data_IF_495726296379
#
_entry.id   IF_495726296379
#
_cell.length_a   1.000
_cell.length_b   1.000
_cell.length_c   1.000
_cell.angle_alpha   90.00
_cell.angle_beta   90.00
_cell.angle_gamma   90.00
#
_symmetry.space_group_name_H-M   'P 1'
#
loop_
_entity.id
_entity.type
_entity.pdbx_description
1 polymer ?
#
# COMPACT_ATOMS: atom_id res chain seq x y z
N UNK A 1 11.30 -17.87 -19.74
CA UNK A 1 12.56 -17.35 -20.08
C UNK A 1 13.01 -17.49 -18.62
N UNK A 2 14.13 -17.26 -19.16
CA UNK A 2 15.04 -17.46 -17.31
C UNK A 2 14.93 -15.74 -16.93
N UNK A 3 15.44 -15.45 -16.11
CA UNK A 3 15.20 -14.07 -15.64
C UNK A 3 17.17 -13.40 -15.57
N UNK A 4 17.22 -12.54 -16.48
CA UNK A 4 18.54 -11.79 -16.21
C UNK A 4 19.04 -11.81 -14.71
N UNK A 5 20.71 -12.07 -14.80
CA UNK A 5 21.05 -11.85 -13.32
C UNK A 5 21.54 -10.38 -13.43
N UNK A 6 21.17 -9.99 -12.16
CA UNK A 6 21.12 -8.60 -11.43
C UNK A 6 23.01 -8.33 -11.85
N UNK A 7 23.77 -7.29 -12.34
CA UNK A 7 25.14 -6.68 -12.07
C UNK A 7 25.09 -6.43 -10.92
N UNK A 8 26.33 -5.53 -9.92
CA UNK A 8 26.25 -5.17 -9.46
C UNK A 8 26.34 -3.97 -9.72
N UNK A 9 26.37 -3.50 -10.47
CA UNK A 9 26.16 -1.81 -11.09
C UNK A 9 24.79 -1.73 -11.42
N UNK A 10 24.34 -2.20 -11.74
CA UNK A 10 22.53 -2.14 -11.69
C UNK A 10 21.72 -2.41 -11.03
N UNK A 11 22.52 -3.40 -9.17
CA UNK A 11 21.88 -3.17 -8.21
C UNK A 11 22.31 -1.65 -7.55
N UNK A 12 23.75 -0.91 -7.85
CA UNK A 12 23.71 -0.12 -6.83
C UNK A 12 23.27 1.56 -7.68
N UNK A 13 23.11 1.69 -9.20
CA UNK A 13 22.03 2.59 -9.60
C UNK A 13 20.49 2.25 -9.66
N UNK A 14 20.63 1.29 -9.28
CA UNK A 14 18.73 1.18 -8.62
C UNK A 14 19.00 1.57 -6.77
N UNK A 15 19.42 0.98 -5.98
CA UNK A 15 19.41 1.52 -4.57
C UNK A 15 19.76 3.16 -4.78
N UNK A 16 20.68 3.49 -5.35
CA UNK A 16 20.67 5.11 -5.35
C UNK A 16 19.34 5.57 -5.89
N UNK A 17 19.02 5.71 -7.01
CA UNK A 17 17.99 6.02 -7.96
C UNK A 17 16.25 5.77 -6.56
N UNK A 18 16.07 4.33 -6.08
CA UNK A 18 15.30 4.65 -4.89
C UNK A 18 15.64 4.95 -3.31
N UNK A 19 16.34 5.45 -3.28
CA UNK A 19 16.60 5.53 -1.73
C UNK A 19 15.93 6.86 -1.07
N UNK A 20 15.28 7.51 -2.05
CA UNK A 20 14.46 8.73 -1.32
C UNK A 20 13.31 8.52 -2.03
N UNK A 21 12.49 7.29 -3.01
CA UNK A 21 11.28 6.98 -2.98
C UNK A 21 9.98 7.03 -1.84
N UNK A 22 10.81 6.47 -0.86
CA UNK A 22 9.61 6.55 0.34
C UNK A 22 9.42 8.13 0.49
N UNK A 23 10.44 8.98 0.65
CA UNK A 23 9.79 10.55 1.02
C UNK A 23 8.78 10.94 0.35
N UNK A 24 8.72 10.82 -1.36
CA UNK A 24 8.18 10.93 -2.25
C UNK A 24 6.42 10.38 -1.79
N UNK A 25 6.26 8.82 -1.69
CA UNK A 25 5.03 8.32 -1.57
C UNK A 25 4.63 8.77 0.11
N UNK A 26 5.24 8.90 1.20
CA UNK A 26 5.15 9.87 2.43
C UNK A 26 4.10 10.97 2.12
N UNK A 27 4.89 12.19 1.15
CA UNK A 27 4.52 13.15 1.34
C UNK A 27 3.11 13.20 0.17
N UNK A 28 3.19 12.54 -1.07
CA UNK A 28 1.80 12.44 -1.45
C UNK A 28 0.62 12.16 -0.58
N UNK A 29 1.30 10.51 0.25
CA UNK A 29 -0.17 10.64 1.38
C UNK A 29 -0.37 11.39 2.70
N UNK A 30 0.42 11.93 2.81
CA UNK A 30 -0.43 13.17 3.37
C UNK A 30 -0.83 14.38 3.43
N UNK A 31 -1.02 14.70 1.77
CA UNK A 31 -1.87 15.67 1.13
C UNK A 31 -3.12 15.20 1.36
N UNK A 32 -4.19 16.50 1.10
CA UNK A 32 -5.29 16.30 1.51
C UNK A 32 -6.23 16.61 -0.27
N UNK A 33 -7.53 15.86 -0.45
CA UNK A 33 -7.46 15.96 -1.64
C UNK A 33 -7.99 17.15 -2.50
N UNK A 34 -8.36 18.75 -1.96
CA UNK A 34 -7.86 19.43 -2.56
C UNK A 34 -6.62 19.88 -3.20
N UNK A 35 -5.22 19.22 -2.32
CA UNK A 35 -4.09 19.56 -2.56
C UNK A 35 -3.61 18.15 -3.56
N UNK A 36 -4.34 17.14 -3.60
CA UNK A 36 -3.78 16.38 -4.70
C UNK A 36 -3.99 16.42 -5.54
N UNK A 37 -5.51 17.37 -6.19
CA UNK A 37 -5.61 17.30 -7.49
C UNK A 37 -4.50 18.58 -7.97
N UNK A 38 -4.42 19.67 -7.34
CA UNK A 38 -3.43 20.70 -7.82
C UNK A 38 -2.18 20.21 -8.35
N UNK A 39 -1.55 19.46 -7.40
CA UNK A 39 -0.07 18.78 -6.89
C UNK A 39 0.00 17.83 -8.30
N UNK A 40 -1.45 16.71 -8.54
CA UNK A 40 -1.07 16.42 -9.79
C UNK A 40 -1.18 16.65 -11.09
N UNK A 41 -1.91 18.10 -10.74
CA UNK A 41 -1.88 19.02 -12.14
C UNK A 41 -0.55 19.37 -12.38
N UNK A 42 0.42 20.06 -11.47
CA UNK A 42 1.65 21.22 -11.57
C UNK A 42 2.70 19.80 -11.60
N UNK A 43 3.00 18.72 -11.07
CA UNK A 43 3.90 17.89 -11.65
C UNK A 43 3.83 17.16 -13.00
N UNK A 44 2.17 17.49 -13.62
CA UNK A 44 2.11 17.06 -15.38
C UNK A 44 2.76 18.69 -15.98
N UNK A 45 2.55 19.45 -14.93
CA UNK A 45 2.93 20.63 -15.88
C UNK A 45 4.66 20.93 -16.28
N UNK A 46 5.04 20.27 -15.13
CA UNK A 46 6.74 20.39 -14.57
C UNK A 46 7.23 19.62 -15.70
N UNK A 47 6.39 18.11 -16.13
CA UNK A 47 7.04 16.93 -16.66
C UNK A 47 6.94 17.81 -18.00
N UNK A 48 6.07 18.73 -18.54
CA UNK A 48 5.80 19.27 -19.97
C UNK A 48 7.11 20.19 -20.35
N UNK A 49 7.43 20.76 -18.90
CA UNK A 49 8.70 21.64 -19.45
C UNK A 49 9.90 21.32 -19.25
N UNK A 50 9.85 20.01 -18.61
CA UNK A 50 11.50 19.55 -18.27
C UNK A 50 11.06 17.69 -19.46
N UNK A 51 11.32 17.78 -20.33
CA UNK A 51 11.43 16.58 -20.90
C UNK A 51 12.03 15.47 -21.13
N UNK A 52 13.14 15.37 -20.09
CA UNK A 52 14.51 15.10 -19.84
C UNK A 52 13.96 14.62 -18.73
N UNK A 53 12.89 15.11 -17.98
CA UNK A 53 12.75 14.12 -16.61
C UNK A 53 10.95 14.28 -16.57
N UNK A 54 10.40 14.08 -17.64
CA UNK A 54 8.93 13.88 -17.88
C UNK A 54 8.18 12.22 -17.38
N UNK A 55 8.96 11.76 -17.75
CA UNK A 55 8.26 10.18 -16.99
C UNK A 55 8.48 9.90 -15.52
N UNK A 56 9.13 10.61 -15.07
CA UNK A 56 9.42 11.04 -13.58
C UNK A 56 8.26 11.88 -12.84
N UNK A 57 8.11 12.90 -13.39
CA UNK A 57 6.77 13.67 -13.21
C UNK A 57 5.30 13.12 -13.42
N UNK A 58 5.22 12.25 -14.05
CA UNK A 58 4.28 11.34 -14.89
C UNK A 58 3.84 10.43 -13.88
N UNK A 59 4.74 9.81 -13.33
CA UNK A 59 5.06 8.78 -12.04
C UNK A 59 4.48 9.29 -10.64
N UNK A 60 4.79 10.42 -10.69
CA UNK A 60 4.80 11.39 -9.26
C UNK A 60 3.18 12.18 -9.48
N UNK A 61 2.97 12.38 -10.36
CA UNK A 61 1.63 12.71 -10.81
C UNK A 61 0.23 11.57 -10.46
N UNK A 62 0.63 10.32 -11.06
CA UNK A 62 -0.08 8.96 -10.94
C UNK A 62 -0.05 8.51 -9.36
N UNK A 63 1.08 8.68 -8.40
CA UNK A 63 0.60 8.30 -7.26
C UNK A 63 -0.19 8.95 -6.52
N UNK A 64 -0.25 10.45 -6.58
CA UNK A 64 -1.27 11.50 -6.63
C UNK A 64 -2.81 11.26 -6.96
N UNK A 65 -3.04 10.66 -8.35
CA UNK A 65 -4.22 10.07 -8.58
C UNK A 65 -4.94 8.68 -7.75
N UNK A 66 -3.53 7.94 -7.81
CA UNK A 66 -4.37 7.06 -6.80
C UNK A 66 -4.27 7.12 -5.66
N UNK A 67 -4.45 7.96 -4.78
CA UNK A 67 -4.23 8.37 -3.59
C UNK A 67 -5.61 8.86 -3.69
N UNK A 68 -6.08 10.07 -4.98
CA UNK A 68 -7.22 10.41 -4.65
C UNK A 68 -8.41 9.43 -4.96
N UNK A 69 -8.05 8.26 -5.97
CA UNK A 69 -9.00 7.24 -6.11
C UNK A 69 -9.08 6.29 -4.60
N UNK A 70 -8.02 5.92 -3.80
CA UNK A 70 -8.18 5.32 -2.51
C UNK A 70 -9.24 6.46 -1.79
N UNK A 71 -8.95 7.85 -1.55
CA UNK A 71 -9.40 8.70 -0.96
C UNK A 71 -11.10 8.78 -1.61
N UNK A 72 -11.62 8.68 -2.67
CA UNK A 72 -12.59 8.41 -3.02
C UNK A 72 -13.46 7.11 -2.56
N UNK A 73 -12.65 5.94 -2.98
CA UNK A 73 -12.90 4.80 -2.49
C UNK A 73 -13.77 4.83 -1.27
N UNK A 74 -12.73 5.11 0.12
CA UNK A 74 -13.12 5.35 1.35
C UNK A 74 -14.16 6.19 1.91
N UNK A 75 -14.35 7.29 0.91
CA UNK A 75 -15.53 8.16 1.14
C UNK A 75 -16.77 7.44 0.70
N UNK A 76 -16.85 6.65 -0.75
CA UNK A 76 -18.31 6.29 -1.11
C UNK A 76 -18.73 4.38 -0.73
N UNK A 77 -17.48 3.97 -0.07
CA UNK A 77 -17.33 2.43 0.01
C UNK A 77 -17.51 1.38 -1.46
N UNK A 78 -17.43 2.18 -2.59
CA UNK A 78 -17.83 1.53 -3.70
C UNK A 78 -16.39 0.78 -4.11
N UNK A 79 -16.01 -0.06 -5.00
CA UNK A 79 -15.41 -0.78 -5.82
C UNK A 79 -14.87 -2.09 -4.77
N UNK A 80 -13.63 -2.73 -4.94
CA UNK A 80 -13.27 -4.03 -4.28
C UNK A 80 -12.61 -3.88 -3.38
N UNK A 81 -12.99 -3.92 -2.10
CA UNK A 81 -11.87 -4.23 -0.94
C UNK A 81 -11.84 -5.63 -0.23
N UNK A 82 -11.15 -5.53 0.93
CA UNK A 82 -10.51 -6.80 1.08
C UNK A 82 -10.50 -6.80 2.96
N UNK A 83 -11.13 -7.77 3.09
CA UNK A 83 -11.39 -7.91 4.30
C UNK A 83 -9.96 -8.85 5.23
N UNK A 84 -9.49 -8.29 6.17
CA UNK A 84 -8.07 -8.74 6.61
C UNK A 84 -8.10 -8.90 8.11
N UNK A 85 -7.24 -10.00 8.42
CA UNK A 85 -6.64 -10.16 9.68
C UNK A 85 -5.39 -10.81 9.49
N UNK A 86 -5.16 -10.02 10.43
CA UNK A 86 -3.28 -9.98 10.99
C UNK A 86 -3.34 -11.16 12.14
N UNK A 87 -2.04 -11.68 12.40
CA UNK A 87 -1.63 -11.81 13.79
C UNK A 87 -0.24 -11.56 13.51
N UNK A 88 0.15 -10.69 14.82
CA UNK A 88 1.40 -10.28 15.74
C UNK A 88 1.81 -10.77 16.73
N UNK A 89 2.89 -11.29 16.71
CA UNK A 89 3.91 -11.73 17.90
C UNK A 89 4.90 -10.76 18.13
N UNK A 90 4.30 -10.39 19.53
CA UNK A 90 5.38 -9.30 19.90
C UNK A 90 6.66 -10.58 20.63
N UNK A 91 7.72 -9.38 20.72
CA UNK A 91 8.72 -9.79 21.35
C UNK A 91 9.16 -9.00 22.20
N UNK A 92 9.81 -9.55 23.07
CA UNK A 92 10.22 -8.46 24.69
C UNK A 92 10.13 -7.47 24.96
N UNK A 93 11.05 -6.61 23.48
CA UNK A 93 11.67 -5.55 23.06
C UNK A 93 10.00 -4.90 22.67
N UNK A 94 8.84 -5.20 22.64
CA UNK A 94 7.85 -5.02 22.01
C UNK A 94 7.64 -4.80 20.61
N UNK A 95 9.12 -5.43 19.50
CA UNK A 95 8.50 -5.47 18.05
C UNK A 95 7.66 -7.10 17.58
N UNK A 96 6.60 -6.12 16.88
CA UNK A 96 6.08 -7.40 16.49
C UNK A 96 6.23 -7.68 15.16
N UNK A 97 6.10 -9.34 15.05
CA UNK A 97 6.73 -9.80 13.97
C UNK A 97 5.04 -10.21 13.70
N UNK A 98 4.54 -9.84 12.09
CA UNK A 98 3.61 -10.73 11.53
C UNK A 98 3.95 -11.56 11.28
N UNK A 99 2.56 -12.89 11.70
CA UNK A 99 2.72 -14.21 11.89
C UNK A 99 2.25 -15.30 11.50
N UNK A 100 0.92 -14.62 10.90
CA UNK A 100 -0.48 -15.16 10.06
C UNK A 100 -0.40 -13.48 9.44
N UNK A 101 -1.30 -14.25 8.06
CA UNK A 101 -2.50 -13.08 7.57
C UNK A 101 -3.53 -13.97 6.76
N UNK A 102 -4.81 -13.69 7.16
CA UNK A 102 -5.57 -14.50 6.51
C UNK A 102 -6.62 -12.95 5.89
N UNK A 103 -7.25 -13.24 4.35
CA UNK A 103 -8.37 -12.18 3.59
C UNK A 103 -9.04 -13.00 2.98
N UNK A 104 -9.82 -12.16 2.72
CA UNK A 104 -10.85 -12.19 1.70
C UNK A 104 -11.20 -10.87 0.78
N UNK A 105 -11.67 -11.30 -0.77
CA UNK A 105 -11.68 -10.47 -1.72
C UNK A 105 -13.37 -9.55 -1.03
N UNK A 106 -13.77 -8.71 -1.06
CA UNK A 106 -15.09 -8.24 -1.00
C UNK A 106 -15.78 -7.15 -2.36
N UNK A 107 -17.16 -7.52 -2.47
CA UNK A 107 -17.66 -6.41 -3.34
C UNK A 107 -17.89 -4.97 -2.36
N UNK A 108 -16.98 -4.15 -2.07
CA UNK A 108 -17.52 -3.03 -1.44
C UNK A 108 -17.24 -3.05 0.14
N UNK A 109 -17.42 -2.09 1.02
CA UNK A 109 -16.55 -1.48 1.77
C UNK A 109 -17.69 -2.79 2.88
N UNK A 110 -18.60 -2.20 2.67
CA UNK A 110 -19.82 -3.14 4.14
C UNK A 110 -19.91 -4.85 3.74
N UNK A 111 -19.96 -4.96 2.70
CA UNK A 111 -19.51 -6.72 2.68
C UNK A 111 -17.75 -6.59 3.59
N UNK A 112 -17.06 -6.23 2.91
CA UNK A 112 -15.24 -6.71 3.67
C UNK A 112 -15.78 -6.13 5.58
N UNK A 113 -16.44 -5.41 5.88
CA UNK A 113 -16.37 -5.35 7.35
C UNK A 113 -16.99 -6.34 8.08
N UNK A 114 -18.14 -7.10 7.09
CA UNK A 114 -18.96 -8.23 7.73
C UNK A 114 -17.90 -9.24 7.76
N UNK A 115 -17.32 -9.65 6.21
CA UNK A 115 -15.93 -10.67 5.95
C UNK A 115 -15.02 -10.48 7.19
N UNK A 116 -14.51 -9.24 7.96
CA UNK A 116 -13.57 -9.03 8.64
C UNK A 116 -14.31 -9.79 10.05
N UNK A 117 -15.91 -8.93 10.29
CA UNK A 117 -16.12 -9.86 11.39
C UNK A 117 -16.02 -10.98 11.53
N UNK A 118 -16.52 -11.96 10.71
CA UNK A 118 -16.21 -13.03 10.81
C UNK A 118 -14.79 -13.78 10.90
N UNK A 119 -13.51 -13.49 9.58
CA UNK A 119 -12.72 -13.62 9.97
C UNK A 119 -11.62 -13.46 11.29
N UNK A 120 -12.15 -12.77 12.16
CA UNK A 120 -11.99 -12.34 13.28
C UNK A 120 -12.41 -13.22 14.14
N UNK A 121 -13.64 -13.75 14.05
CA UNK A 121 -14.62 -14.63 15.05
C UNK A 121 -13.57 -16.11 14.78
N UNK A 122 -14.10 -16.23 13.54
CA UNK A 122 -12.67 -17.58 13.07
C UNK A 122 -11.70 -17.96 13.80
N UNK A 123 -10.48 -16.48 13.84
CA UNK A 123 -9.31 -16.33 14.55
C UNK A 123 -9.13 -15.93 15.23
N UNK A 124 -9.86 -15.88 16.32
CA UNK A 124 -9.88 -15.22 17.78
C UNK A 124 -8.97 -16.11 18.71
N UNK A 125 -8.69 -17.29 18.52
CA UNK A 125 -8.33 -18.38 19.22
C UNK A 125 -6.62 -18.42 18.98
N UNK A 126 -6.16 -17.60 17.74
CA UNK A 126 -4.66 -17.05 17.79
C UNK A 126 -4.27 -16.15 18.51
N UNK A 127 -5.45 -15.55 19.69
CA UNK A 127 -4.35 -14.45 20.21
C UNK A 127 -4.39 -15.57 21.55
N UNK A 128 -2.74 -14.37 22.13
CA UNK A 128 -2.33 -15.01 23.01
C UNK A 128 -1.69 -14.06 24.28
N UNK A 129 -1.03 -14.72 24.98
CA UNK A 129 -0.27 -13.14 26.04
C UNK A 129 0.71 -12.32 25.16
N UNK A 130 1.34 -12.89 24.37
CA UNK A 130 2.27 -12.18 23.43
C UNK A 130 1.88 -12.10 22.18
N UNK A 131 0.62 -12.57 21.49
CA UNK A 131 0.14 -12.50 20.49
C UNK A 131 -1.47 -11.41 20.14
N UNK A 132 -1.25 -10.90 19.82
CA UNK A 132 -2.21 -9.74 18.47
C UNK A 132 -3.06 -10.58 17.46
N UNK A 133 -4.60 -10.09 17.61
CA UNK A 133 -5.43 -10.57 16.65
C UNK A 133 -6.03 -9.30 16.10
N UNK A 134 -5.64 -8.62 15.01
CA UNK A 134 -6.34 -7.52 14.61
C UNK A 134 -6.65 -7.52 12.79
N UNK A 135 -8.16 -7.20 13.12
CA UNK A 135 -8.82 -7.00 11.81
C UNK A 135 -8.62 -5.94 11.17
N UNK A 136 -8.53 -5.84 9.67
CA UNK A 136 -8.58 -4.38 8.79
C UNK A 136 -9.50 -4.59 7.60
N UNK A 137 -9.65 -3.39 7.07
CA UNK A 137 -10.92 -3.23 5.83
C UNK A 137 -9.76 -2.94 4.90
N UNK A 138 -9.37 -2.58 3.69
CA UNK A 138 -8.70 -2.00 2.83
C UNK A 138 -9.28 -1.99 1.16
N UNK A 139 -8.88 -1.14 0.48
CA UNK A 139 -9.08 -0.66 -0.97
C UNK A 139 -8.54 -1.99 -1.34
N UNK A 140 -8.81 -2.95 -2.53
CA UNK A 140 -7.92 -3.63 -3.61
C UNK A 140 -6.38 -2.68 -3.55
N UNK A 141 -6.28 -1.03 -3.92
CA UNK A 141 -5.38 -0.04 -4.37
C UNK A 141 -4.41 -0.48 -3.08
N UNK A 142 -5.04 -0.43 -1.54
CA UNK A 142 -4.12 0.03 -0.48
C UNK A 142 -3.65 -1.68 -0.17
N UNK A 143 -4.54 -2.83 -0.59
CA UNK A 143 -4.32 -4.32 -0.20
C UNK A 143 -2.57 -4.31 -1.29
N UNK A 144 -2.57 -4.28 -2.52
CA UNK A 144 -1.86 -4.27 -3.72
C UNK A 144 -0.24 -3.43 -3.06
N UNK A 145 -0.55 -2.66 -2.21
CA UNK A 145 0.54 -1.83 -1.82
C UNK A 145 1.26 -2.78 -0.16
N UNK A 146 0.43 -3.47 0.12
CA UNK A 146 0.77 -3.84 1.25
C UNK A 146 1.11 -6.28 0.93
N UNK A 147 1.23 -6.63 -0.27
CA UNK A 147 1.74 -7.60 -0.58
C UNK A 147 2.75 -7.43 -0.50
N UNK A 148 3.81 -8.53 0.15
CA UNK A 148 4.66 -9.15 0.49
C UNK A 148 5.70 -8.95 -0.83
N UNK A 149 6.81 -8.51 -1.09
CA UNK A 149 7.41 -8.85 -2.38
C UNK A 149 7.74 -10.25 -2.75
N UNK A 150 7.32 -11.02 -3.22
CA UNK A 150 7.31 -12.30 -3.82
C UNK A 150 8.84 -12.89 -3.49
N UNK A 151 9.04 -13.17 -2.14
CA UNK A 151 10.54 -13.69 -2.16
C UNK A 151 10.60 -14.94 -3.14
N UNK A 152 11.02 -15.16 -4.35
CA UNK A 152 11.63 -15.74 -5.03
C UNK A 152 12.54 -16.87 -4.94
#
# INVERSE_FOLDING_TARGET
MKRPPLTYDARHALDEATANLWKISHAVAELKEPSLKGFAHEARSRGADRPEHELLYQAIAQLADQRLEILRRRRTGKGVWYAIVGVIKWNGDHVGQSVARFHEKCEGKRSAVVAARKLLAEHAGEFAENMTVEAEVLTDLEWQGRLPEVED
#
